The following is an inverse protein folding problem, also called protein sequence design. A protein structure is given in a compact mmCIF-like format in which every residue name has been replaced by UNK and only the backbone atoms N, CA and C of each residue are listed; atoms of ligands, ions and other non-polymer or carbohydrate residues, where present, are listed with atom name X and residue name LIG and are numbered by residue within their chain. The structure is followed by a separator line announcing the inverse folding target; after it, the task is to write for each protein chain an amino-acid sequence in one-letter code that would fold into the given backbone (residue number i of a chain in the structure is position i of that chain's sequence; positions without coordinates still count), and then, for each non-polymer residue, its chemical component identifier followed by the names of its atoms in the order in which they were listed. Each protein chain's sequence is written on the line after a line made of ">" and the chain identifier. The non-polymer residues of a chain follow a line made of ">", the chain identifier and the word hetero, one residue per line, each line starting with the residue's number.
data_IF_537330607633
#
_entry.id   IF_537330607633
#
_cell.length_a   1.000
_cell.length_b   1.000
_cell.length_c   1.000
_cell.angle_alpha   90.00
_cell.angle_beta   90.00
_cell.angle_gamma   90.00
#
_symmetry.space_group_name_H-M   'P 1'
#
loop_
_entity.id
_entity.type
_entity.pdbx_description
1 polymer ?
#
# COMPACT_ATOMS: atom_id res chain seq x y z
N UNK A 1 -15.07 -26.76 55.58
CA UNK A 1 -14.87 -28.09 55.65
C UNK A 1 -15.28 -28.97 54.54
N UNK A 2 -14.20 -29.80 54.70
CA UNK A 2 -13.86 -30.31 53.31
C UNK A 2 -12.89 -29.67 52.29
N UNK A 3 -11.25 -29.92 52.22
CA UNK A 3 -9.94 -30.16 51.37
C UNK A 3 -9.94 -31.32 50.70
N UNK A 4 -9.87 -31.09 49.38
CA UNK A 4 -9.31 -32.45 48.51
C UNK A 4 -8.77 -31.24 47.52
N UNK A 5 -6.88 -32.08 47.87
CA UNK A 5 -5.84 -31.61 47.12
C UNK A 5 -5.67 -32.60 45.98
N UNK A 6 -5.77 -32.46 45.07
CA UNK A 6 -5.14 -33.65 43.34
C UNK A 6 -3.52 -33.35 43.87
N UNK A 7 -2.98 -34.78 43.56
CA UNK A 7 -1.55 -34.91 43.26
C UNK A 7 -1.62 -35.22 41.94
N UNK A 8 -0.43 -34.86 41.26
CA UNK A 8 -0.04 -35.69 40.41
C UNK A 8 1.31 -34.92 39.84
N UNK A 9 2.74 -35.30 39.61
CA UNK A 9 3.67 -34.85 39.01
C UNK A 9 3.82 -34.98 37.56
N UNK A 10 4.77 -34.17 36.75
CA UNK A 10 4.51 -33.90 35.36
C UNK A 10 5.05 -35.24 34.91
N UNK A 11 5.08 -35.77 33.90
CA UNK A 11 6.09 -37.07 33.06
C UNK A 11 6.71 -36.06 32.26
N UNK A 12 7.90 -36.63 32.03
CA UNK A 12 9.43 -36.12 30.83
C UNK A 12 8.62 -36.75 30.00
N UNK A 13 8.51 -35.60 28.80
CA UNK A 13 8.09 -36.48 27.48
C UNK A 13 9.63 -35.86 26.66
N UNK A 14 10.10 -36.89 26.06
CA UNK A 14 11.62 -36.19 25.52
C UNK A 14 11.34 -35.53 24.14
N UNK A 15 12.90 -34.91 23.89
CA UNK A 15 13.04 -34.03 22.90
C UNK A 15 12.34 -35.04 21.26
N UNK A 16 11.74 -34.08 20.35
CA UNK A 16 11.46 -34.74 19.10
C UNK A 16 12.42 -33.56 18.27
N UNK A 17 13.52 -33.32 18.14
CA UNK A 17 13.84 -32.15 16.66
C UNK A 17 13.10 -32.37 15.90
N UNK A 18 12.08 -31.44 15.34
CA UNK A 18 11.04 -31.22 14.50
C UNK A 18 11.22 -30.55 13.70
N UNK A 19 12.50 -30.63 12.44
CA UNK A 19 12.56 -29.62 11.74
C UNK A 19 11.38 -30.02 11.14
N UNK A 20 10.92 -28.15 11.25
CA UNK A 20 9.78 -27.70 9.95
C UNK A 20 10.67 -27.98 8.88
N UNK A 21 9.60 -28.76 8.09
CA UNK A 21 9.83 -29.41 6.88
C UNK A 21 8.90 -28.04 5.99
N UNK A 22 9.43 -26.95 5.45
CA UNK A 22 9.12 -26.18 4.65
C UNK A 22 7.97 -26.75 3.49
N UNK A 23 6.75 -26.32 3.62
CA UNK A 23 6.00 -27.13 2.70
C UNK A 23 6.22 -26.02 1.42
N UNK A 24 6.50 -26.80 0.43
CA UNK A 24 7.41 -26.15 -1.19
C UNK A 24 6.05 -26.35 -2.30
N UNK A 25 4.93 -26.32 -1.60
CA UNK A 25 3.81 -26.59 -2.31
C UNK A 25 2.95 -25.21 -2.78
N UNK A 26 2.95 -24.43 -1.30
CA UNK A 26 2.38 -22.75 -1.19
C UNK A 26 3.23 -22.12 -2.18
N UNK A 27 4.24 -22.04 -2.34
CA UNK A 27 5.36 -21.38 -2.85
C UNK A 27 4.94 -21.41 -4.48
N UNK A 28 4.17 -22.79 -4.98
CA UNK A 28 4.28 -22.88 -6.16
C UNK A 28 3.01 -22.26 -7.26
N UNK A 29 2.03 -21.89 -6.37
CA UNK A 29 0.93 -21.58 -6.42
C UNK A 29 0.86 -20.28 -6.83
N UNK A 30 1.76 -19.44 -5.94
CA UNK A 30 2.41 -17.73 -6.02
C UNK A 30 3.15 -17.70 -7.24
N UNK A 31 3.83 -18.65 -7.24
CA UNK A 31 5.28 -18.58 -8.88
C UNK A 31 4.85 -18.90 -9.74
N UNK A 32 3.55 -20.24 -9.89
CA UNK A 32 2.69 -20.21 -10.81
C UNK A 32 2.00 -19.36 -11.55
N UNK A 33 1.66 -18.35 -10.25
CA UNK A 33 0.37 -16.96 -11.38
C UNK A 33 1.75 -16.53 -12.12
N UNK A 34 2.92 -15.86 -11.20
CA UNK A 34 4.08 -15.37 -11.67
C UNK A 34 4.75 -15.58 -12.90
N UNK A 35 4.77 -16.51 -13.11
CA UNK A 35 5.98 -17.47 -14.56
C UNK A 35 4.88 -17.92 -15.38
N UNK A 36 3.67 -18.06 -15.25
CA UNK A 36 3.22 -18.62 -16.37
C UNK A 36 2.55 -17.17 -17.71
N UNK A 37 3.15 -15.76 -17.21
CA UNK A 37 3.46 -14.83 -17.48
C UNK A 37 4.72 -14.36 -18.74
N UNK A 38 5.36 -15.03 -17.95
CA UNK A 38 6.75 -14.46 -18.41
C UNK A 38 7.32 -15.40 -19.59
N UNK A 39 7.12 -16.40 -19.81
CA UNK A 39 7.71 -17.59 -20.97
C UNK A 39 7.07 -17.45 -22.39
N UNK A 40 6.65 -16.08 -22.37
CA UNK A 40 7.08 -15.43 -23.71
C UNK A 40 8.38 -15.45 -24.29
N UNK A 41 9.24 -16.54 -25.36
CA UNK A 41 10.59 -16.40 -25.66
C UNK A 41 10.94 -14.84 -25.77
N UNK A 42 12.60 -14.45 -25.29
CA UNK A 42 12.85 -13.57 -25.58
C UNK A 42 13.70 -13.71 -26.80
N UNK A 43 13.37 -13.30 -27.89
CA UNK A 43 14.63 -13.09 -29.13
C UNK A 43 15.47 -12.39 -29.16
N UNK A 44 16.57 -12.51 -28.71
CA UNK A 44 17.97 -11.76 -28.64
C UNK A 44 17.64 -10.45 -29.68
N UNK A 45 17.74 -9.19 -29.06
CA UNK A 45 17.98 -8.27 -29.92
C UNK A 45 19.21 -7.98 -29.79
N UNK A 46 20.02 -7.44 -30.58
CA UNK A 46 21.48 -6.83 -30.60
C UNK A 46 21.57 -5.66 -30.26
N UNK A 47 22.20 -5.14 -29.53
CA UNK A 47 22.77 -3.84 -29.01
C UNK A 47 23.06 -2.59 -30.20
N UNK A 48 22.30 -1.85 -30.62
CA UNK A 48 21.84 -0.75 -31.31
C UNK A 48 22.40 0.58 -30.31
N UNK A 49 23.22 1.11 -30.21
CA UNK A 49 23.51 2.91 -29.85
C UNK A 49 22.37 3.29 -30.22
N UNK A 50 21.92 4.35 -29.13
CA UNK A 50 20.74 5.11 -29.28
C UNK A 50 21.43 6.04 -29.89
N UNK A 51 19.93 6.78 -31.16
CA UNK A 51 19.68 8.02 -31.55
C UNK A 51 19.30 8.63 -31.11
N UNK A 52 19.84 10.45 -31.11
CA UNK A 52 18.97 11.39 -30.64
C UNK A 52 17.27 11.44 -30.76
N UNK A 53 16.88 10.67 -31.45
CA UNK A 53 15.64 10.50 -31.18
C UNK A 53 14.60 10.18 -30.66
N UNK A 54 15.27 9.06 -29.64
CA UNK A 54 15.02 8.52 -28.56
C UNK A 54 15.06 9.34 -27.22
N UNK A 55 15.84 10.21 -27.02
CA UNK A 55 16.10 11.33 -25.98
C UNK A 55 14.73 12.04 -25.84
N UNK A 56 14.44 12.31 -26.99
CA UNK A 56 13.06 13.14 -27.20
C UNK A 56 11.70 12.20 -26.78
N UNK A 57 11.80 10.78 -27.05
CA UNK A 57 10.80 10.21 -26.83
C UNK A 57 10.11 9.93 -25.01
N UNK A 58 11.43 10.06 -24.42
CA UNK A 58 11.20 9.68 -23.27
C UNK A 58 10.97 11.00 -22.55
N UNK A 59 11.11 12.22 -22.92
CA UNK A 59 10.69 13.61 -22.67
C UNK A 59 9.29 13.41 -23.28
N UNK A 60 9.03 12.64 -24.22
CA UNK A 60 7.74 12.64 -25.14
C UNK A 60 6.63 12.23 -24.16
N UNK A 61 7.39 10.67 -23.06
CA UNK A 61 6.87 9.81 -22.57
C UNK A 61 5.70 10.56 -21.39
N UNK A 62 6.66 11.75 -20.61
CA UNK A 62 6.47 12.10 -19.51
C UNK A 62 5.61 13.39 -20.02
N UNK A 63 5.76 14.55 -21.35
CA UNK A 63 4.90 15.23 -21.44
C UNK A 63 3.84 14.63 -22.47
N UNK A 64 3.64 13.19 -23.33
CA UNK A 64 2.62 12.87 -23.02
C UNK A 64 1.51 12.56 -22.15
N UNK A 65 2.28 11.67 -20.75
CA UNK A 65 1.14 11.50 -20.12
C UNK A 65 0.77 12.55 -19.44
N UNK A 66 0.95 14.22 -19.52
CA UNK A 66 1.23 15.42 -18.95
C UNK A 66 -0.12 15.96 -20.27
N UNK A 67 0.15 15.64 -21.84
CA UNK A 67 -0.66 16.33 -22.62
C UNK A 67 -1.87 15.47 -22.85
N UNK A 68 -2.01 14.26 -22.66
CA UNK A 68 -2.96 13.49 -23.10
C UNK A 68 -4.11 13.94 -21.70
N UNK A 69 -3.49 14.00 -19.94
CA UNK A 69 -4.17 14.89 -19.30
C UNK A 69 -4.76 16.12 -19.57
N UNK A 70 -4.20 16.98 -20.29
CA UNK A 70 -4.66 18.10 -20.70
C UNK A 70 -5.28 17.90 -21.86
N UNK A 71 -4.64 17.01 -23.03
CA UNK A 71 -5.60 17.01 -23.66
C UNK A 71 -7.43 16.39 -23.62
N UNK A 72 -7.49 15.13 -22.40
CA UNK A 72 -8.51 15.03 -22.18
C UNK A 72 -9.35 15.98 -21.44
N UNK A 73 -8.57 17.09 -20.82
CA UNK A 73 -9.40 18.04 -19.96
C UNK A 73 -9.89 19.17 -20.98
N UNK A 74 -8.64 19.22 -22.10
CA UNK A 74 -9.82 20.18 -23.09
C UNK A 74 -10.50 19.41 -23.83
N UNK A 75 -10.63 18.52 -23.73
CA UNK A 75 -11.87 17.84 -24.90
C UNK A 75 -12.96 17.64 -23.96
N UNK A 76 -12.95 17.24 -22.65
CA UNK A 76 -13.96 17.59 -22.01
C UNK A 76 -14.39 19.04 -21.75
N UNK A 77 -13.95 20.06 -21.63
CA UNK A 77 -14.10 21.09 -21.49
C UNK A 77 -14.81 21.84 -22.58
N UNK A 78 -14.57 21.38 -24.39
CA UNK A 78 -14.96 21.15 -25.36
C UNK A 78 -16.35 20.37 -25.65
N UNK A 79 -16.73 19.52 -24.75
CA UNK A 79 -17.71 18.44 -25.04
C UNK A 79 -18.78 19.01 -24.12
N UNK A 80 -18.85 19.52 -22.66
CA UNK A 80 -18.97 20.28 -21.94
C UNK A 80 -19.56 21.51 -22.22
N UNK A 81 -18.61 22.55 -23.03
CA UNK A 81 -19.21 23.66 -23.71
C UNK A 81 -20.41 22.86 -25.09
N UNK A 82 -20.26 22.68 -25.84
CA UNK A 82 -21.24 21.73 -26.93
C UNK A 82 -22.42 21.58 -26.69
N UNK A 83 -23.21 21.47 -25.63
CA UNK A 83 -24.36 20.99 -24.94
C UNK A 83 -25.01 22.44 -24.38
N UNK A 84 -25.53 23.07 -24.98
CA UNK A 84 -26.61 24.38 -24.00
C UNK A 84 -26.49 25.66 -24.77
N UNK A 85 -27.29 25.83 -25.55
CA UNK A 85 -27.84 27.38 -26.16
C UNK A 85 -28.93 27.43 -25.18
N UNK A 86 -28.61 28.50 -23.98
CA UNK A 86 -29.57 28.90 -22.86
C UNK A 86 -29.09 30.37 -22.61
N UNK A 87 -29.38 30.90 -23.68
CA UNK A 87 -29.37 32.92 -22.97
C UNK A 87 -29.70 33.14 -21.83
N UNK A 88 -29.16 33.40 -21.50
CA UNK A 88 -29.44 34.68 -20.23
C UNK A 88 -29.70 34.04 -19.31
N UNK A 89 -28.75 33.93 -17.95
CA UNK A 89 -28.37 34.15 -16.52
C UNK A 89 -27.36 34.58 -16.26
N UNK A 90 -27.48 35.53 -15.75
CA UNK A 90 -26.55 36.43 -14.92
C UNK A 90 -25.21 35.65 -14.25
N UNK A 91 -24.43 35.59 -14.31
CA UNK A 91 -23.23 34.21 -13.98
C UNK A 91 -22.79 35.44 -12.79
N UNK A 92 -23.34 34.20 -11.58
CA UNK A 92 -22.60 35.00 -9.72
C UNK A 92 -21.41 34.89 -10.12
N UNK A 93 -20.36 35.75 -10.83
CA UNK A 93 -18.95 35.99 -10.39
C UNK A 93 -18.70 36.08 -8.72
N UNK A 94 -18.24 34.82 -8.24
CA UNK A 94 -17.75 34.40 -7.11
C UNK A 94 -16.04 34.97 -7.31
N UNK A 95 -15.98 35.73 -6.14
CA UNK A 95 -14.35 36.66 -5.78
C UNK A 95 -13.35 35.63 -6.53
N UNK A 96 -12.68 36.20 -8.36
CA UNK A 96 -11.17 35.52 -8.48
C UNK A 96 -10.59 35.58 -7.65
N UNK A 97 -10.08 34.75 -6.87
CA UNK A 97 -8.84 34.58 -5.62
C UNK A 97 -7.63 34.96 -6.80
N UNK A 98 -6.86 36.10 -6.96
CA UNK A 98 -5.71 36.51 -7.43
C UNK A 98 -4.75 35.48 -6.68
N UNK A 99 -4.16 34.46 -6.72
CA UNK A 99 -2.71 33.57 -5.89
C UNK A 99 -3.33 32.63 -5.22
N UNK A 100 -2.30 31.67 -5.58
CA UNK A 100 -2.67 30.45 -5.44
C UNK A 100 -3.58 29.45 -5.68
N UNK A 101 -3.46 28.84 -6.91
CA UNK A 101 -4.34 27.72 -7.25
C UNK A 101 -4.43 26.51 -6.31
N UNK A 102 -5.49 26.62 -5.58
CA UNK A 102 -6.00 25.46 -4.40
C UNK A 102 -6.82 24.19 -5.33
N UNK A 103 -6.71 23.00 -5.50
CA UNK A 103 -7.37 22.56 -5.74
C UNK A 103 -8.23 21.33 -4.78
N UNK A 104 -9.59 21.41 -4.37
CA UNK A 104 -10.15 20.90 -3.66
C UNK A 104 -10.55 19.63 -4.25
N UNK A 105 -10.60 18.40 -3.42
CA UNK A 105 -10.84 16.90 -3.91
C UNK A 105 -11.74 16.36 -2.79
N UNK A 106 -12.74 15.62 -2.80
CA UNK A 106 -13.31 13.90 -2.03
C UNK A 106 -13.68 13.40 -2.86
N UNK A 107 -13.03 12.21 -1.95
CA UNK A 107 -13.55 10.69 -2.05
C UNK A 107 -14.10 10.32 -1.13
N UNK A 108 -15.21 9.52 -1.39
CA UNK A 108 -15.96 8.65 -0.36
C UNK A 108 -16.26 7.44 -0.90
N UNK A 109 -15.64 6.31 -0.28
CA UNK A 109 -15.61 4.58 -0.01
C UNK A 109 -17.17 4.20 0.69
N UNK A 110 -17.70 3.53 0.24
CA UNK A 110 -19.10 2.50 0.98
C UNK A 110 -18.89 0.96 0.80
N UNK A 111 -18.92 0.65 1.77
CA UNK A 111 -18.67 -0.80 1.52
C UNK A 111 -20.16 -1.89 1.86
N UNK A 112 -20.27 -2.88 1.80
CA UNK A 112 -21.17 -3.48 1.86
C UNK A 112 -21.28 -5.07 1.71
N UNK A 113 -21.11 -5.72 3.14
CA UNK A 113 -20.60 -7.21 2.57
C UNK A 113 -21.02 -8.03 4.25
N UNK A 114 -20.31 -9.34 4.34
CA UNK A 114 -20.27 -10.45 5.07
C UNK A 114 -19.28 -11.54 4.81
N UNK A 115 -19.27 -11.55 6.18
CA UNK A 115 -17.55 -12.51 6.86
C UNK A 115 -18.54 -13.80 6.95
N UNK A 116 -17.80 -14.81 7.15
CA UNK A 116 -17.97 -15.78 8.24
C UNK A 116 -17.24 -16.00 9.26
N UNK A 117 -16.29 -15.13 9.42
CA UNK A 117 -15.30 -15.10 10.30
C UNK A 117 -15.61 -14.50 11.92
N UNK A 118 -16.02 -14.55 12.96
CA UNK A 118 -16.49 -14.22 14.00
C UNK A 118 -15.64 -13.11 14.41
N UNK A 119 -14.65 -13.20 14.32
CA UNK A 119 -13.33 -11.95 14.27
C UNK A 119 -13.02 -11.54 12.60
N UNK A 120 -13.44 -10.18 12.28
CA UNK A 120 -13.58 -10.02 10.86
C UNK A 120 -12.23 -9.21 10.98
N UNK A 121 -12.14 -8.34 11.89
CA UNK A 121 -10.75 -7.58 12.00
C UNK A 121 -9.52 -8.05 12.34
N UNK A 122 -9.47 -9.88 12.53
CA UNK A 122 -8.43 -10.54 12.42
C UNK A 122 -7.72 -11.12 11.11
N UNK A 123 -8.50 -11.21 10.06
CA UNK A 123 -8.61 -11.19 8.22
C UNK A 123 -8.42 -9.86 8.05
N UNK A 124 -9.56 -9.04 8.00
CA UNK A 124 -9.91 -7.56 7.77
C UNK A 124 -8.29 -6.75 8.52
N UNK A 125 -7.05 -6.47 8.10
CA UNK A 125 -6.48 -6.11 9.06
C UNK A 125 -6.51 -4.24 8.73
N UNK A 126 -6.28 -4.10 7.48
CA UNK A 126 -6.52 -2.45 6.96
C UNK A 126 -7.74 -1.84 7.94
N UNK A 127 -6.97 -0.38 8.29
CA UNK A 127 -7.78 0.74 8.75
C UNK A 127 -9.00 1.04 7.76
N UNK A 128 -8.70 0.80 6.47
CA UNK A 128 -9.56 1.14 5.66
C UNK A 128 -10.34 -0.36 4.91
N UNK A 129 -10.01 -1.59 5.48
CA UNK A 129 -10.81 -3.00 5.13
C UNK A 129 -12.23 -2.97 5.62
N UNK A 130 -13.01 -3.44 4.93
CA UNK A 130 -14.59 -3.80 5.38
C UNK A 130 -14.42 -4.86 6.73
N UNK A 131 -14.77 -3.67 8.45
CA UNK A 131 -14.76 -4.67 9.44
C UNK A 131 -15.70 -5.19 10.28
N UNK A 132 -17.09 -5.30 9.36
CA UNK A 132 -18.41 -5.49 10.22
C UNK A 132 -19.34 -6.14 8.93
N UNK A 133 -19.84 -7.06 9.27
CA UNK A 133 -21.09 -7.19 9.11
C UNK A 133 -21.92 -6.23 8.37
N UNK A 134 -22.50 -6.04 6.84
CA UNK A 134 -23.77 -5.31 6.83
C UNK A 134 -22.72 -3.59 6.07
N UNK A 135 -23.25 -2.68 6.20
CA UNK A 135 -22.47 -1.35 5.54
C UNK A 135 -21.34 -1.14 6.64
N UNK A 136 -20.38 -0.60 5.63
CA UNK A 136 -19.10 0.65 7.07
C UNK A 136 -19.23 1.52 5.49
N UNK A 137 -18.48 2.37 6.09
CA UNK A 137 -17.66 3.49 5.36
C UNK A 137 -16.32 3.84 6.38
N UNK A 138 -15.08 3.10 5.43
CA UNK A 138 -14.41 3.16 5.76
C UNK A 138 -13.15 4.10 5.27
N UNK A 139 -13.77 5.49 4.37
CA UNK A 139 -12.53 6.35 3.81
C UNK A 139 -13.67 7.02 3.44
N UNK A 140 -13.77 8.66 4.11
CA UNK A 140 -14.11 9.70 3.17
C UNK A 140 -13.18 10.72 3.19
N UNK A 141 -13.04 10.75 2.27
CA UNK A 141 -11.12 11.59 1.97
C UNK A 141 -10.88 12.71 1.35
N UNK A 142 -10.61 14.31 1.95
CA UNK A 142 -10.70 15.30 2.13
C UNK A 142 -9.28 15.71 1.23
N UNK A 143 -9.08 16.13 -0.25
CA UNK A 143 -7.68 15.97 -0.50
C UNK A 143 -7.50 17.81 -0.90
N UNK A 144 -6.43 18.63 -0.43
CA UNK A 144 -5.90 19.70 -1.07
C UNK A 144 -4.51 19.62 -1.92
N UNK A 145 -4.03 19.97 -2.83
CA UNK A 145 -3.25 20.35 -3.37
C UNK A 145 -3.26 21.87 -3.95
N UNK A 146 -1.91 22.40 -4.53
CA UNK A 146 -1.48 23.50 -5.21
C UNK A 146 -0.56 24.24 -4.86
N UNK A 147 -0.08 25.30 -5.73
CA UNK A 147 1.28 25.88 -5.41
C UNK A 147 1.18 26.77 -4.59
N UNK A 148 2.29 26.53 -3.85
CA UNK A 148 2.13 27.47 -2.15
C UNK A 148 2.64 28.74 -2.91
N UNK A 149 4.12 28.42 -3.72
CA UNK A 149 5.07 29.77 -4.33
C UNK A 149 5.99 29.07 -5.66
N UNK A 150 6.88 29.74 -6.49
CA UNK A 150 7.63 28.85 -7.14
C UNK A 150 8.15 28.03 -7.21
N UNK A 151 8.41 27.54 -5.56
CA UNK A 151 9.49 26.84 -5.41
C UNK A 151 8.87 25.23 -4.66
N UNK A 152 7.74 25.73 -4.46
CA UNK A 152 7.22 24.25 -3.61
C UNK A 152 5.57 24.22 -3.90
N UNK A 153 5.14 23.21 -4.26
CA UNK A 153 3.61 22.59 -4.06
C UNK A 153 3.44 21.96 -2.81
N UNK A 154 2.25 22.07 -1.55
CA UNK A 154 1.94 21.65 -1.06
C UNK A 154 1.08 20.49 -1.44
N UNK A 155 0.55 19.89 -0.34
CA UNK A 155 -0.43 18.67 -0.55
C UNK A 155 -0.83 18.03 0.85
N UNK A 156 -2.28 17.91 1.16
CA UNK A 156 -2.94 17.33 2.12
C UNK A 156 -3.66 16.79 2.22
N UNK A 157 -4.15 15.43 3.15
CA UNK A 157 -4.78 14.51 3.07
C UNK A 157 -5.63 13.77 4.21
N UNK A 158 -6.71 14.73 4.44
CA UNK A 158 -8.00 14.28 5.91
C UNK A 158 -8.88 13.43 5.28
N UNK A 159 -8.59 12.18 5.98
CA UNK A 159 -9.51 11.31 6.17
C UNK A 159 -10.89 11.32 7.06
N UNK A 160 -11.64 10.99 7.11
CA UNK A 160 -13.17 11.41 8.21
C UNK A 160 -13.31 9.68 7.89
N UNK A 161 -13.45 8.94 9.10
CA UNK A 161 -13.56 7.52 9.72
C UNK A 161 -14.38 6.69 10.03
N UNK A 162 -15.15 6.50 10.34
CA UNK A 162 -16.52 6.11 10.94
C UNK A 162 -16.48 4.62 11.27
N UNK A 163 -16.66 4.46 12.82
CA UNK A 163 -15.94 3.08 13.54
C UNK A 163 -16.92 2.13 13.47
N UNK A 164 -17.08 1.11 14.29
CA UNK A 164 -17.83 0.36 14.64
C UNK A 164 -18.78 0.26 15.17
N UNK A 165 -18.65 1.73 16.28
CA UNK A 165 -19.68 2.38 17.17
C UNK A 165 -20.59 3.28 16.68
N UNK A 166 -20.13 3.88 15.26
CA UNK A 166 -20.78 4.84 14.76
C UNK A 166 -20.26 6.12 14.93
N UNK A 167 -18.94 6.40 15.49
CA UNK A 167 -18.39 7.54 15.57
C UNK A 167 -17.26 7.90 14.89
N UNK A 168 -17.61 9.27 14.77
CA UNK A 168 -16.55 9.77 13.09
C UNK A 168 -14.84 10.22 13.86
N UNK A 169 -14.11 9.81 13.75
CA UNK A 169 -12.43 9.52 13.75
C UNK A 169 -12.01 10.70 12.78
N UNK A 170 -10.98 12.04 12.99
CA UNK A 170 -10.71 12.67 11.74
C UNK A 170 -9.05 12.54 12.08
N UNK A 171 -8.43 12.14 10.54
CA UNK A 171 -7.06 11.86 10.62
C UNK A 171 -6.45 12.62 9.79
N UNK A 172 -5.30 13.47 10.11
CA UNK A 172 -4.75 13.81 8.76
C UNK A 172 -3.57 12.95 8.41
N UNK A 173 -3.90 12.23 7.23
CA UNK A 173 -3.17 11.28 6.99
C UNK A 173 -1.85 11.81 5.57
N UNK A 174 -2.13 12.53 5.24
CA UNK A 174 -0.95 13.48 4.62
C UNK A 174 -0.99 14.91 4.79
N UNK A 175 0.33 15.72 4.88
CA UNK A 175 0.45 16.93 5.12
C UNK A 175 1.93 17.01 4.42
N UNK A 176 2.11 17.92 3.47
CA UNK A 176 3.34 17.82 2.85
C UNK A 176 3.95 18.85 2.21
N UNK A 177 5.10 19.73 1.83
CA UNK A 177 5.65 20.26 1.01
C UNK A 177 6.40 19.57 0.10
N UNK A 178 6.40 19.77 -1.25
CA UNK A 178 7.50 19.28 -2.00
C UNK A 178 8.03 20.27 -3.03
N UNK A 179 9.14 20.06 -3.09
CA UNK A 179 10.18 21.30 -4.34
C UNK A 179 9.80 20.95 -5.42
N UNK A 180 9.89 22.09 -6.16
CA UNK A 180 8.99 22.06 -7.63
C UNK A 180 10.65 22.06 -8.57
N UNK A 181 11.68 22.58 -8.09
CA UNK A 181 12.98 22.55 -8.79
C UNK A 181 13.99 22.66 -7.98
N UNK A 182 14.73 21.63 -7.99
CA UNK A 182 16.21 21.78 -7.39
C UNK A 182 16.92 21.22 -8.68
N UNK A 183 18.33 21.55 -8.55
CA UNK A 183 19.20 21.48 -9.39
C UNK A 183 19.47 19.78 -9.57
N UNK A 184 20.19 19.10 -10.57
CA UNK A 184 20.69 18.28 -10.78
C UNK A 184 19.49 17.35 -10.73
N UNK A 185 18.58 17.10 -10.72
CA UNK A 185 16.93 16.34 -10.98
C UNK A 185 16.67 15.96 -9.04
N UNK A 186 17.16 17.06 -8.24
CA UNK A 186 16.69 16.48 -6.76
C UNK A 186 15.62 16.58 -6.64
N UNK A 187 14.70 16.36 -5.90
CA UNK A 187 13.63 16.66 -4.77
C UNK A 187 13.27 16.46 -3.90
N UNK A 188 13.08 17.60 -2.17
CA UNK A 188 12.85 16.71 -1.77
C UNK A 188 11.47 16.94 -1.20
N UNK A 189 10.95 16.11 -0.12
CA UNK A 189 9.13 16.14 0.33
C UNK A 189 9.47 16.50 1.95
N UNK A 190 8.64 17.28 2.43
CA UNK A 190 9.11 17.43 3.66
C UNK A 190 7.38 17.85 4.37
N UNK A 191 7.58 16.75 5.81
CA UNK A 191 6.02 16.86 6.30
C UNK A 191 5.66 15.68 6.85
N UNK A 192 4.61 15.06 6.77
CA UNK A 192 3.45 14.07 7.19
C UNK A 192 3.32 13.38 5.85
N UNK A 193 3.98 11.99 5.12
CA UNK A 193 3.76 11.30 4.44
C UNK A 193 3.71 9.78 4.51
N UNK A 194 3.32 8.82 3.13
CA UNK A 194 3.81 7.66 3.28
C UNK A 194 5.30 7.55 3.05
N UNK A 195 5.85 6.56 3.52
CA UNK A 195 7.35 5.96 2.98
C UNK A 195 6.56 5.80 1.44
N UNK A 196 7.68 6.09 0.56
CA UNK A 196 7.82 5.22 -0.41
C UNK A 196 8.35 3.87 -0.61
N UNK A 197 7.81 2.63 0.26
CA UNK A 197 8.26 1.48 0.37
C UNK A 197 7.02 0.78 -0.57
N UNK A 198 8.05 -0.17 -1.76
CA UNK A 198 7.36 -1.10 -2.52
C UNK A 198 6.35 -0.14 -3.41
N UNK A 199 5.19 -0.62 -4.21
CA UNK A 199 4.69 -0.05 -4.72
C UNK A 199 3.04 0.12 -4.61
N UNK A 200 2.43 -0.40 -3.64
CA UNK A 200 1.30 -0.22 -2.57
C UNK A 200 1.44 0.51 -1.75
N UNK A 201 2.57 0.76 -0.84
CA UNK A 201 2.06 1.37 0.32
C UNK A 201 1.73 2.93 0.09
N UNK A 202 2.44 3.56 -0.26
CA UNK A 202 2.33 4.86 -0.76
C UNK A 202 1.22 5.27 -1.46
N UNK A 203 -0.12 4.14 -1.84
CA UNK A 203 -1.45 4.04 -2.29
C UNK A 203 -2.40 4.81 -0.99
N UNK A 204 -3.58 5.69 -1.86
CA UNK A 204 -4.37 5.93 -1.05
C UNK A 204 -5.91 4.68 -1.19
N UNK A 205 -6.52 4.52 -0.73
CA UNK A 205 -7.54 3.52 -0.37
C UNK A 205 -8.51 3.37 -1.73
N UNK A 206 -8.90 5.01 -2.35
CA UNK A 206 -9.79 4.99 -3.50
C UNK A 206 -8.87 4.64 -4.80
N UNK A 207 -7.54 4.01 -4.64
CA UNK A 207 -6.75 3.92 -5.41
C UNK A 207 -6.26 2.57 -5.72
N UNK A 208 -6.81 1.65 -4.74
CA UNK A 208 -5.94 0.33 -4.62
C UNK A 208 -7.42 -0.19 -5.72
N UNK A 209 -7.32 -1.92 -6.34
CA UNK A 209 -7.30 -2.05 -7.51
C UNK A 209 -8.13 -3.21 -6.30
N UNK A 210 -8.64 -3.88 -5.19
CA UNK A 210 -9.13 -4.34 -4.09
C UNK A 210 -9.55 -3.77 -3.13
N UNK A 211 -10.57 -3.98 -2.28
CA UNK A 211 -11.38 -3.35 -1.59
C UNK A 211 -10.68 -3.71 0.26
N UNK A 212 -9.62 -4.06 -0.13
CA UNK A 212 -8.63 -4.30 1.56
C UNK A 212 -6.90 -4.02 1.29
N UNK A 213 -6.22 -3.69 1.54
CA UNK A 213 -4.91 -4.07 1.97
C UNK A 213 -4.10 -5.40 1.93
N UNK A 214 -3.42 -5.30 1.61
CA UNK A 214 -2.62 -6.89 0.80
C UNK A 214 -1.55 -7.71 2.48
N UNK A 215 -2.37 -8.50 2.47
CA UNK A 215 -2.11 -9.43 4.46
C UNK A 215 -0.29 -8.74 4.51
N UNK A 216 0.51 -9.06 3.45
CA UNK A 216 1.88 -8.84 4.20
C UNK A 216 2.30 -7.18 4.62
N UNK A 217 1.08 -6.56 3.36
CA UNK A 217 2.01 -4.98 4.21
C UNK A 217 1.20 -4.87 5.54
N UNK A 218 -0.04 -4.93 5.79
CA UNK A 218 -0.96 -4.99 7.03
C UNK A 218 0.26 -5.84 8.38
N UNK A 219 0.41 -6.60 7.63
CA UNK A 219 1.85 -7.62 8.53
C UNK A 219 2.60 -6.80 8.76
N UNK A 220 3.62 -5.63 8.01
CA UNK A 220 4.49 -5.19 8.07
C UNK A 220 4.63 -4.21 8.68
N UNK A 221 3.34 -3.22 8.51
CA UNK A 221 3.45 -1.81 8.32
C UNK A 221 2.28 -1.49 9.40
N UNK A 222 1.32 -2.41 9.41
CA UNK A 222 -0.20 -2.14 10.26
C UNK A 222 -0.94 -1.90 9.27
N UNK A 223 -2.13 -1.55 10.33
CA UNK A 223 -3.27 -1.03 9.57
C UNK A 223 -3.40 0.23 8.73
N UNK A 224 -2.78 1.32 8.93
CA UNK A 224 -2.40 2.33 8.20
C UNK A 224 -1.43 2.35 7.12
N UNK A 225 -0.80 1.20 6.75
CA UNK A 225 0.99 1.25 6.30
C UNK A 225 2.25 2.24 6.83
N UNK A 226 3.02 2.45 6.54
CA UNK A 226 4.09 3.04 7.11
C UNK A 226 3.76 4.65 6.24
N UNK A 227 3.69 5.49 7.48
CA UNK A 227 3.54 6.67 7.21
C UNK A 227 3.74 7.49 8.46
N UNK A 228 4.87 8.20 8.25
CA UNK A 228 5.20 9.57 9.35
C UNK A 228 5.19 10.53 9.07
N UNK A 229 6.01 11.48 9.88
CA UNK A 229 6.95 12.91 9.68
C UNK A 229 8.23 12.48 9.62
N UNK A 230 8.68 13.63 8.47
CA UNK A 230 9.87 13.02 8.05
C UNK A 230 10.38 13.76 6.44
N UNK A 231 11.45 13.72 6.21
CA UNK A 231 12.10 14.30 5.19
C UNK A 231 12.27 13.14 4.07
N UNK A 232 12.04 13.40 2.82
CA UNK A 232 12.56 12.51 1.73
C UNK A 232 13.37 12.98 0.68
N UNK A 233 14.64 12.48 0.33
CA UNK A 233 15.24 13.37 -1.07
C UNK A 233 14.96 12.06 -1.51
N UNK A 234 14.94 12.63 -3.43
CA UNK A 234 14.85 11.63 -4.22
C UNK A 234 15.51 12.31 -5.62
N UNK A 235 16.19 11.25 -6.13
CA UNK A 235 17.19 11.93 -7.78
C UNK A 235 16.62 10.93 -8.40
N UNK A 236 16.19 11.96 -9.20
CA UNK A 236 16.11 11.11 -10.74
C UNK A 236 17.10 11.19 -12.12
N UNK A 237 18.00 10.22 -11.71
CA UNK A 237 19.26 9.73 -12.42
C UNK A 237 19.21 9.78 -13.71
N UNK A 238 20.64 10.26 -14.41
CA UNK A 238 20.79 10.31 -15.79
C UNK A 238 20.72 9.32 -16.78
N UNK A 239 20.26 8.02 -16.18
CA UNK A 239 20.09 7.04 -17.18
C UNK A 239 19.24 6.94 -18.36
N UNK A 240 19.52 6.02 -19.42
CA UNK A 240 18.84 6.31 -20.52
C UNK A 240 17.43 5.43 -20.32
N UNK A 241 16.64 5.00 -19.17
CA UNK A 241 15.33 4.96 -19.26
C UNK A 241 15.05 5.48 -17.33
N UNK A 242 13.92 5.28 -17.06
CA UNK A 242 13.80 5.90 -15.86
C UNK A 242 14.26 5.42 -15.17
N UNK A 243 14.88 5.98 -14.05
CA UNK A 243 15.36 5.01 -12.71
C UNK A 243 15.59 6.33 -11.88
N UNK A 244 14.92 6.32 -10.23
CA UNK A 244 14.68 7.04 -9.27
C UNK A 244 15.27 6.54 -8.20
N UNK A 245 16.52 6.84 -7.46
CA UNK A 245 16.76 6.91 -5.90
C UNK A 245 15.75 7.52 -5.34
N UNK A 246 15.65 7.26 -4.38
CA UNK A 246 15.32 7.57 -2.95
C UNK A 246 15.54 7.19 -1.39
N UNK A 247 15.67 8.52 -0.30
CA UNK A 247 15.62 7.86 0.69
C UNK A 247 14.43 9.00 1.78
N UNK A 248 14.08 7.99 2.37
CA UNK A 248 13.19 9.57 3.45
C UNK A 248 14.02 8.83 4.67
N UNK A 249 14.36 9.90 5.88
CA UNK A 249 14.58 9.99 6.89
C UNK A 249 13.31 10.54 7.84
N UNK A 250 12.45 9.24 8.81
CA UNK A 250 11.30 9.83 9.27
C UNK A 250 11.47 9.33 11.09
N UNK A 251 10.48 9.97 11.72
CA UNK A 251 9.94 9.51 13.09
C UNK A 251 9.75 7.75 13.14
N UNK A 252 10.38 6.96 13.75
CA UNK A 252 10.16 5.77 13.94
C UNK A 252 8.70 5.76 14.86
N UNK A 253 7.86 6.53 15.10
CA UNK A 253 6.83 6.45 16.32
C UNK A 253 5.72 6.74 15.63
N UNK A 254 5.04 6.95 16.00
CA UNK A 254 3.35 6.62 15.68
C UNK A 254 2.57 5.70 15.30
N UNK A 255 1.15 5.47 14.99
CA UNK A 255 0.33 4.33 14.97
C UNK A 255 0.70 3.76 13.90
N UNK A 256 1.13 4.39 13.12
CA UNK A 256 1.63 3.93 11.32
C UNK A 256 2.84 3.27 11.30
N UNK A 257 3.54 2.92 12.39
CA UNK A 257 5.22 2.27 12.55
C UNK A 257 5.26 1.26 13.05
N UNK A 258 4.24 0.65 12.88
CA UNK A 258 3.96 -0.74 13.65
C UNK A 258 5.13 -1.65 13.88
N UNK A 259 6.20 -1.56 12.75
CA UNK A 259 7.64 -2.42 12.84
C UNK A 259 8.34 -1.95 13.73
N UNK A 260 8.11 -0.80 14.07
CA UNK A 260 9.07 0.07 14.85
C UNK A 260 8.59 0.53 15.89
N UNK A 261 9.22 2.08 16.42
CA UNK A 261 8.69 2.58 17.73
C UNK A 261 6.75 3.26 17.96
N UNK A 262 6.10 2.11 17.37
CA UNK A 262 4.73 2.39 17.83
C UNK A 262 4.10 2.10 18.82
N UNK A 263 3.61 3.20 20.09
CA UNK A 263 2.90 3.06 20.78
C UNK A 263 1.25 2.53 20.89
N UNK A 264 0.90 2.33 19.94
CA UNK A 264 -0.65 1.97 19.57
C UNK A 264 -0.93 0.78 19.08
N UNK A 265 0.63 0.21 18.28
CA UNK A 265 0.38 -1.11 18.10
C UNK A 265 0.29 -1.94 19.13
N UNK A 266 0.17 -3.15 18.93
CA UNK A 266 0.10 -4.52 20.08
C UNK A 266 1.87 -5.15 19.76
N UNK A 267 2.29 -5.15 20.48
CA UNK A 267 3.99 -5.42 20.64
C UNK A 267 4.42 -6.65 19.99
N UNK A 268 4.56 -6.75 18.61
CA UNK A 268 5.06 -8.33 18.13
C UNK A 268 5.60 -9.47 18.48
N UNK A 269 6.23 -9.39 20.10
CA UNK A 269 6.58 -9.86 20.40
C UNK A 269 5.56 -10.35 21.80
N UNK A 270 4.95 -9.29 22.39
CA UNK A 270 4.19 -9.28 23.69
C UNK A 270 4.48 -8.96 25.05
N UNK A 271 5.38 -8.07 24.63
CA UNK A 271 6.66 -7.27 25.82
C UNK A 271 6.03 -5.95 26.39
N UNK A 272 6.56 -5.85 27.35
CA UNK A 272 6.16 -4.05 27.29
C UNK A 272 6.94 -3.28 26.65
N UNK A 273 6.62 -2.54 26.03
CA UNK A 273 7.20 -1.29 25.42
C UNK A 273 8.49 -0.50 25.93
N UNK A 274 9.18 -0.06 24.92
CA UNK A 274 10.11 0.74 25.46
C UNK A 274 10.04 2.11 24.90
N UNK A 275 9.06 2.90 25.84
CA UNK A 275 9.01 4.22 25.47
C UNK A 275 10.15 5.25 25.77
N UNK A 276 11.15 5.43 24.40
CA UNK A 276 12.17 6.11 24.88
C UNK A 276 12.34 7.12 24.10
N UNK A 277 12.40 8.77 24.19
CA UNK A 277 12.63 10.07 23.01
C UNK A 277 13.61 10.02 21.69
N UNK A 278 13.76 10.06 21.13
CA UNK A 278 14.28 10.47 19.82
C UNK A 278 15.36 11.65 20.49
N UNK A 279 16.53 10.90 20.56
CA UNK A 279 17.90 11.75 21.00
C UNK A 279 18.93 11.77 19.95
N UNK A 280 19.13 11.18 18.75
CA UNK A 280 19.80 11.31 17.80
C UNK A 280 19.27 10.72 16.27
N UNK A 281 19.88 10.74 15.47
CA UNK A 281 20.03 10.01 14.11
C UNK A 281 19.61 9.06 14.04
N UNK A 282 20.60 7.81 14.64
CA UNK A 282 20.73 6.68 15.36
C UNK A 282 19.36 6.34 15.64
N UNK A 283 18.25 6.72 16.05
CA UNK A 283 16.96 6.92 16.17
C UNK A 283 16.28 7.06 15.29
N UNK A 284 16.12 7.16 14.13
CA UNK A 284 15.31 7.49 13.44
C UNK A 284 15.37 6.25 12.42
N UNK A 285 14.03 6.13 11.56
CA UNK A 285 13.73 5.85 10.80
C UNK A 285 14.11 5.73 9.42
N UNK A 286 15.04 4.92 8.44
CA UNK A 286 15.55 5.14 6.96
C UNK A 286 15.03 4.60 5.98
N UNK A 287 14.07 5.11 5.63
CA UNK A 287 13.91 4.47 4.31
C UNK A 287 14.28 4.41 3.06
N UNK A 288 15.23 3.65 2.31
CA UNK A 288 15.63 3.85 0.95
C UNK A 288 15.21 3.28 -0.36
N UNK A 289 14.64 3.48 -1.26
CA UNK A 289 14.10 2.69 -2.45
C UNK A 289 14.91 3.43 -3.58
N UNK A 290 14.68 2.65 -4.60
CA UNK A 290 14.92 2.49 -6.06
C UNK A 290 13.89 2.04 -6.73
N UNK A 291 14.08 2.49 -7.55
CA UNK A 291 13.09 2.06 -9.02
C UNK A 291 13.24 2.18 -9.98
N UNK A 292 12.84 1.42 -11.03
CA UNK A 292 13.19 1.58 -12.74
C UNK A 292 12.22 1.32 -13.54
N UNK A 293 11.85 2.22 -14.90
CA UNK A 293 10.83 1.38 -15.52
C UNK A 293 11.33 1.56 -16.68
N UNK A 294 11.03 0.70 -17.93
CA UNK A 294 11.42 0.49 -19.25
C UNK A 294 10.30 -0.40 -20.17
N UNK A 295 10.20 0.52 -20.99
CA UNK A 295 9.71 -0.23 -22.51
C UNK A 295 9.95 -1.59 -23.03
N UNK A 296 9.46 -3.06 -22.71
CA UNK A 296 9.86 -4.06 -23.14
C UNK A 296 9.39 -4.16 -25.32
N UNK A 297 8.45 -3.65 -25.33
CA UNK A 297 7.93 -3.00 -26.30
C UNK A 297 7.26 -1.94 -26.79
N UNK A 298 6.28 -1.69 -27.98
CA UNK A 298 5.75 -0.46 -28.01
C UNK A 298 4.43 -0.34 -27.09
N UNK A 299 3.99 -1.63 -26.53
CA UNK A 299 2.67 -1.92 -26.00
C UNK A 299 2.87 -2.90 -24.61
N UNK A 300 3.95 -2.78 -24.09
CA UNK A 300 4.58 -3.55 -22.38
C UNK A 300 5.32 -2.41 -21.88
N UNK A 301 4.93 -2.22 -20.22
CA UNK A 301 5.83 -1.75 -20.11
C UNK A 301 6.28 -2.43 -18.38
N UNK A 302 7.40 -2.31 -17.69
CA UNK A 302 7.86 -2.94 -16.54
C UNK A 302 8.27 -1.97 -16.09
N UNK A 303 8.19 -2.38 -14.57
CA UNK A 303 8.44 -1.38 -13.70
C UNK A 303 8.86 -2.03 -12.74
N UNK A 304 10.62 -1.86 -11.79
CA UNK A 304 10.83 -2.88 -10.94
C UNK A 304 11.32 -2.02 -9.98
N UNK A 305 11.11 -2.53 -8.61
CA UNK A 305 11.34 -1.27 -7.48
C UNK A 305 12.05 -2.29 -6.03
N UNK A 306 12.77 -2.05 -5.36
CA UNK A 306 13.72 -2.60 -3.96
C UNK A 306 13.40 -1.42 -3.28
N UNK A 307 13.31 -1.29 -1.76
CA UNK A 307 12.81 -0.92 -0.93
C UNK A 307 13.10 -1.62 0.84
N UNK A 308 13.74 -0.71 1.49
CA UNK A 308 14.35 -1.22 2.39
C UNK A 308 13.54 -0.26 3.76
N UNK A 309 13.60 -0.40 4.95
CA UNK A 309 13.31 0.44 5.87
C UNK A 309 13.72 -0.33 7.60
N UNK A 310 14.80 0.48 8.01
CA UNK A 310 15.86 0.16 9.35
C UNK A 310 15.50 1.61 10.00
N UNK A 311 14.90 0.81 11.55
CA UNK A 311 15.05 1.56 12.46
C UNK A 311 14.81 1.03 13.73
N UNK A 312 14.88 1.98 14.91
CA UNK A 312 14.75 1.54 16.23
C UNK A 312 13.02 0.77 16.53
N UNK A 313 13.34 -0.38 17.54
CA UNK A 313 11.81 -0.92 18.21
C UNK A 313 11.33 -0.72 19.39
N UNK A 314 10.22 -1.12 19.28
CA UNK A 314 9.84 -0.77 21.18
C UNK A 314 10.10 -1.94 22.26
N UNK A 315 10.98 -3.34 21.70
CA UNK A 315 11.20 -4.00 22.23
C UNK A 315 12.47 -4.05 23.52
N UNK A 316 13.53 -2.50 23.33
CA UNK A 316 14.67 -2.27 23.87
C UNK A 316 15.33 -1.24 23.47
N UNK A 317 16.23 -0.89 24.38
CA UNK A 317 17.08 0.50 23.74
C UNK A 317 18.18 0.30 22.60
N UNK A 318 18.23 -0.89 22.74
CA UNK A 318 18.99 -1.18 21.10
C UNK A 318 18.30 -2.20 20.44
N UNK A 319 17.11 -2.57 20.32
CA UNK A 319 16.73 -3.50 19.33
C UNK A 319 16.29 -2.36 18.15
N UNK A 320 16.19 -3.28 16.98
CA UNK A 320 16.25 -2.74 15.60
C UNK A 320 15.12 -3.29 14.81
N UNK A 321 14.71 -3.02 13.93
CA UNK A 321 13.92 -3.61 12.86
C UNK A 321 14.54 -3.31 11.37
N UNK A 322 14.42 -4.63 10.75
CA UNK A 322 15.18 -4.29 9.48
C UNK A 322 13.81 -4.91 8.49
N UNK A 323 13.37 -4.03 7.46
CA UNK A 323 12.15 -4.77 6.68
C UNK A 323 12.48 -4.53 4.93
N UNK A 324 12.43 -5.30 4.23
CA UNK A 324 13.05 -5.16 3.14
C UNK A 324 12.21 -5.59 2.22
N UNK A 325 11.89 -5.19 0.72
CA UNK A 325 10.84 -4.99 -0.17
C UNK A 325 11.31 -5.31 -1.81
N UNK A 326 11.11 -6.28 -2.58
CA UNK A 326 10.89 -6.20 -3.62
C UNK A 326 9.44 -6.11 -5.01
N UNK A 327 9.54 -5.64 -5.67
CA UNK A 327 8.04 -5.24 -6.41
C UNK A 327 8.25 -4.85 -7.78
N UNK A 328 7.43 -5.49 -8.25
CA UNK A 328 7.80 -5.29 -9.87
C UNK A 328 5.82 -4.90 -10.26
N UNK A 329 5.49 -4.74 -11.37
CA UNK A 329 4.44 -4.09 -11.90
C UNK A 329 4.86 -4.16 -14.16
N UNK A 330 4.12 -4.90 -14.69
CA UNK A 330 3.86 -5.10 -16.25
C UNK A 330 2.61 -4.58 -16.10
N UNK A 331 2.66 -3.83 -17.12
CA UNK A 331 1.32 -3.55 -17.98
C UNK A 331 0.89 -3.98 -19.92
N UNK A 332 0.46 -4.61 -20.27
CA UNK A 332 0.01 -4.55 -21.55
C UNK A 332 -0.87 -3.73 -22.15
N UNK A 333 -0.81 -3.17 -22.82
CA UNK A 333 -1.87 -2.10 -23.90
C UNK A 333 -1.79 -2.50 -25.27
N UNK A 334 -2.74 -2.63 -25.79
CA UNK A 334 -2.54 -2.58 -27.41
C UNK A 334 -2.55 -1.07 -28.04
N UNK A 335 -1.28 -0.89 -29.07
CA UNK A 335 -1.81 0.25 -29.78
C UNK A 335 -3.01 0.67 -30.17
N UNK A 336 -4.10 0.32 -30.21
CA UNK A 336 -5.28 0.57 -30.70
C UNK A 336 -6.24 0.51 -29.41
N UNK A 337 -5.64 0.66 -28.52
CA UNK A 337 -6.61 0.80 -27.22
C UNK A 337 -7.53 1.76 -26.84
N UNK A 338 -9.02 1.66 -26.87
CA UNK A 338 -9.54 2.89 -26.83
C UNK A 338 -10.41 3.19 -25.72
N UNK A 339 -10.18 4.30 -24.73
CA UNK A 339 -10.47 5.01 -23.44
C UNK A 339 -9.51 4.23 -22.49
N UNK A 340 -8.26 3.83 -23.16
CA UNK A 340 -7.45 2.80 -22.17
C UNK A 340 -7.79 1.01 -21.98
N UNK A 341 -8.42 1.07 -22.76
CA UNK A 341 -8.90 -0.93 -23.19
C UNK A 341 -8.79 -1.59 -24.33
N UNK A 342 -8.71 -2.63 -24.40
CA UNK A 342 -8.22 -3.50 -23.26
C UNK A 342 -7.05 -3.11 -22.46
N UNK A 343 -6.52 -3.66 -21.24
CA UNK A 343 -5.39 -4.15 -20.69
C UNK A 343 -5.20 -5.19 -19.54
N UNK A 344 -3.74 -4.93 -19.93
CA UNK A 344 -3.73 -6.70 -18.74
C UNK A 344 -2.35 -5.87 -17.90
N UNK A 345 -2.53 -6.16 -16.48
CA UNK A 345 -1.53 -5.81 -15.80
C UNK A 345 -1.56 -6.56 -14.31
N UNK A 346 -0.11 -6.89 -14.19
CA UNK A 346 0.67 -7.51 -13.18
C UNK A 346 1.07 -6.81 -12.48
N UNK A 347 0.70 -6.92 -10.78
CA UNK A 347 1.71 -6.09 -9.81
C UNK A 347 1.91 -7.26 -8.66
N UNK A 348 3.34 -7.34 -8.14
CA UNK A 348 3.45 -8.30 -7.20
C UNK A 348 4.59 -7.45 -6.24
N UNK A 349 4.39 -7.56 -4.90
CA UNK A 349 5.61 -7.19 -4.01
C UNK A 349 5.58 -8.78 -3.38
N UNK A 350 7.20 -8.52 -2.46
CA UNK A 350 7.53 -9.66 -1.19
C UNK A 350 8.13 -8.87 -0.71
N UNK A 351 7.73 -8.99 0.67
CA UNK A 351 8.49 -8.30 1.92
C UNK A 351 9.16 -9.45 2.85
N UNK A 352 10.27 -9.03 3.50
CA UNK A 352 10.27 -9.80 4.46
C UNK A 352 11.28 -9.04 6.04
N UNK A 353 10.59 -9.43 7.06
CA UNK A 353 11.45 -8.17 7.92
C UNK A 353 11.96 -9.51 9.10
N UNK A 354 13.54 -8.72 9.41
CA UNK A 354 13.82 -8.86 10.95
C UNK A 354 13.44 -8.03 12.15
N UNK A 355 13.33 -8.80 12.90
CA UNK A 355 12.88 -8.10 14.00
C UNK A 355 13.36 -8.70 15.54
N UNK A 356 14.40 -7.51 16.08
CA UNK A 356 14.93 -8.47 17.06
C UNK A 356 14.39 -7.77 18.30
N UNK A 357 13.98 -8.60 18.96
CA UNK A 357 13.19 -8.77 20.26
C UNK A 357 14.31 -8.71 21.33
N UNK A 358 14.08 -7.50 21.63
CA UNK A 358 15.13 -7.38 23.37
C UNK A 358 14.22 -8.32 24.79
N UNK A 359 15.31 -9.51 25.29
CA UNK A 359 14.52 -9.94 26.50
C UNK A 359 14.10 -8.74 27.80
N UNK A 360 12.26 -8.90 27.63
CA UNK A 360 11.99 -8.08 28.98
C UNK A 360 10.89 -8.98 29.63
N UNK A 361 9.87 -8.25 30.41
CA UNK A 361 8.64 -8.80 31.00
C UNK A 361 7.79 -8.59 29.81
N UNK A 362 6.57 -10.04 29.59
CA UNK A 362 5.39 -10.08 29.24
C UNK A 362 4.62 -8.45 29.82
N UNK A 363 4.08 -8.10 28.88
CA UNK A 363 2.79 -7.54 28.70
C UNK A 363 1.73 -8.07 29.99
N UNK A 364 1.39 -9.28 29.32
CA UNK A 364 0.08 -10.24 29.77
C UNK A 364 0.25 -10.12 31.82
N UNK A 365 1.63 -11.08 31.97
CA UNK A 365 2.28 -11.08 33.31
C UNK A 365 3.88 -10.68 33.48
N UNK A 366 3.79 -9.58 34.18
CA UNK A 366 5.23 -8.67 34.30
C UNK A 366 6.30 -10.12 35.08
N UNK A 367 5.63 -11.34 35.49
CA UNK A 367 6.32 -12.47 36.22
C UNK A 367 6.82 -13.13 35.06
N UNK A 368 6.62 -13.42 33.87
CA UNK A 368 7.11 -13.70 32.93
C UNK A 368 8.04 -13.40 32.18
N UNK A 369 9.64 -13.78 31.91
CA UNK A 369 10.01 -12.77 31.01
C UNK A 369 10.21 -13.28 29.33
N UNK A 370 10.09 -12.49 28.43
CA UNK A 370 10.61 -13.01 27.17
C UNK A 370 11.81 -13.32 26.91
N UNK A 371 11.87 -14.01 25.84
CA UNK A 371 13.74 -14.10 25.83
C UNK A 371 14.24 -13.19 24.64
N UNK A 372 15.37 -12.80 24.66
CA UNK A 372 15.92 -12.20 23.97
C UNK A 372 15.93 -13.09 22.08
N UNK A 373 15.07 -12.77 21.11
CA UNK A 373 15.20 -13.43 20.05
C UNK A 373 15.07 -12.64 18.61
N UNK A 374 15.35 -13.27 17.34
CA UNK A 374 14.91 -12.52 16.00
C UNK A 374 13.87 -13.11 15.76
N UNK A 375 12.96 -12.58 15.66
CA UNK A 375 11.04 -12.44 14.62
C UNK A 375 11.68 -12.12 13.34
N UNK A 376 11.04 -13.34 12.45
CA UNK A 376 11.31 -13.34 10.96
C UNK A 376 10.05 -13.51 10.32
N UNK A 377 9.22 -12.08 9.68
CA UNK A 377 8.03 -12.82 8.78
C UNK A 377 8.50 -12.27 7.43
N UNK A 378 7.92 -13.34 6.54
CA UNK A 378 8.03 -12.79 4.93
C UNK A 378 6.34 -13.02 4.61
N UNK A 379 6.47 -12.60 3.36
CA UNK A 379 4.85 -13.14 2.73
C UNK A 379 5.38 -12.06 1.46
N UNK A 380 4.48 -12.09 0.57
CA UNK A 380 4.01 -11.65 -0.67
C UNK A 380 2.44 -11.74 -1.60
N UNK A 381 2.48 -10.81 -2.13
CA UNK A 381 0.99 -10.65 -2.91
C UNK A 381 1.36 -10.68 -4.41
N UNK A 382 0.30 -11.22 -5.26
CA UNK A 382 0.10 -10.92 -6.83
C UNK A 382 -0.78 -11.07 -7.05
N UNK A 383 -0.85 -9.88 -7.87
CA UNK A 383 -2.37 -9.20 -8.41
C UNK A 383 -2.60 -9.33 -10.20
N UNK A 384 -3.52 -9.78 -10.60
CA UNK A 384 -3.92 -9.57 -12.29
C UNK A 384 -5.40 -8.92 -12.49
N UNK A 385 -4.74 -7.98 -13.23
CA UNK A 385 -6.00 -6.85 -13.70
C UNK A 385 -6.45 -7.01 -14.98
N UNK A 386 -7.64 -7.50 -15.37
CA UNK A 386 -7.80 -7.57 -17.07
C UNK A 386 -8.86 -6.44 -17.41
N UNK A 387 -8.60 -5.26 -17.94
CA UNK A 387 -9.45 -4.60 -18.28
C UNK A 387 -9.84 -5.43 -19.74
N UNK A 388 -11.13 -6.08 -19.50
CA UNK A 388 -11.90 -6.49 -21.04
C UNK A 388 -12.76 -5.98 -21.44
N UNK A 389 -13.21 -4.63 -21.51
CA UNK A 389 -13.72 -3.61 -22.52
C UNK A 389 -13.89 -2.20 -21.73
N UNK A 390 -14.14 -1.32 -22.41
CA UNK A 390 -14.60 0.06 -20.91
C UNK A 390 -14.98 0.02 -20.36
N UNK A 391 -15.05 0.30 -19.10
CA UNK A 391 -15.63 0.66 -17.83
C UNK A 391 -15.26 -1.02 -16.90
N UNK A 392 -14.87 -1.84 -17.71
CA UNK A 392 -15.24 -3.39 -17.17
C UNK A 392 -14.17 -4.05 -16.45
N UNK A 393 -13.26 -3.86 -15.63
CA UNK A 393 -11.94 -4.41 -15.29
C UNK A 393 -12.08 -5.66 -14.29
N UNK A 394 -11.69 -7.11 -14.38
CA UNK A 394 -11.84 -7.85 -13.65
C UNK A 394 -10.63 -8.19 -13.18
N UNK A 395 -10.27 -8.64 -11.66
CA UNK A 395 -9.06 -8.54 -10.94
C UNK A 395 -8.80 -10.26 -10.26
N UNK A 396 -7.67 -10.75 -9.99
CA UNK A 396 -7.49 -12.02 -9.04
C UNK A 396 -6.30 -11.18 -8.45
N UNK A 397 -6.09 -11.34 -7.10
CA UNK A 397 -5.43 -11.43 -6.19
C UNK A 397 -4.84 -12.69 -5.54
N UNK A 398 -3.50 -13.02 -4.99
CA UNK A 398 -3.36 -14.23 -4.63
C UNK A 398 -2.25 -13.79 -3.24
N UNK A 399 -2.71 -14.24 -2.12
CA UNK A 399 -1.49 -13.21 -0.88
C UNK A 399 -1.01 -14.63 0.35
N UNK A 400 0.11 -14.30 0.64
CA UNK A 400 0.69 -15.11 1.42
C UNK A 400 1.40 -14.05 2.46
N UNK A 401 1.10 -14.83 3.79
CA UNK A 401 2.08 -13.66 5.22
C UNK A 401 2.54 -15.11 5.89
N UNK A 402 3.19 -15.31 6.47
CA UNK A 402 4.28 -16.09 7.44
C UNK A 402 5.14 -15.61 8.58
N UNK A 403 4.87 -15.96 9.64
CA UNK A 403 5.96 -15.69 10.93
C UNK A 403 6.52 -17.08 11.39
N UNK A 404 7.68 -16.68 11.58
CA UNK A 404 8.38 -17.50 12.38
C UNK A 404 9.44 -17.32 13.40
N UNK A 405 9.94 -18.42 13.95
CA UNK A 405 11.06 -18.10 14.59
C UNK A 405 10.60 -17.78 16.52
N UNK A 406 9.32 -17.77 17.04
CA UNK A 406 8.90 -17.08 18.16
C UNK A 406 8.60 -18.68 19.36
N UNK A 407 8.44 -18.46 20.24
CA UNK A 407 8.08 -19.42 21.55
C UNK A 407 6.38 -19.09 21.29
N UNK A 408 6.81 -17.92 21.51
CA UNK A 408 5.27 -16.46 21.74
C UNK A 408 4.59 -16.74 20.33
N UNK A 409 3.70 -17.37 19.92
CA UNK A 409 3.17 -16.91 18.84
C UNK A 409 1.83 -16.03 19.44
N UNK A 410 2.06 -14.85 18.10
CA UNK A 410 1.29 -13.50 18.19
C UNK A 410 0.26 -13.70 17.42
N UNK A 411 -1.24 -13.94 17.55
CA UNK A 411 -1.78 -13.92 16.39
C UNK A 411 -1.86 -13.13 15.47
N UNK A 412 -1.19 -12.17 15.31
CA UNK A 412 -1.07 -10.85 13.47
C UNK A 412 0.25 -11.55 13.74
N UNK A 413 1.18 -13.11 13.68
CA UNK A 413 2.20 -13.88 13.03
C UNK A 413 1.46 -15.36 12.44
N UNK A 414 0.43 -15.59 12.84
CA UNK A 414 -0.59 -16.71 12.25
C UNK A 414 0.02 -16.86 10.88
N UNK A 415 0.44 -18.17 9.93
CA UNK A 415 0.34 -18.40 8.65
C UNK A 415 -0.86 -17.69 8.16
N UNK A 416 -0.89 -16.59 7.36
CA UNK A 416 -2.36 -16.74 5.93
C UNK A 416 -1.85 -17.11 4.88
N UNK A 417 -2.80 -17.54 4.32
CA UNK A 417 -2.73 -17.12 2.40
C UNK A 417 -4.96 -16.75 2.37
N UNK A 418 -4.49 -16.03 1.51
CA UNK A 418 -5.84 -15.66 0.91
C UNK A 418 -5.98 -15.17 -0.88
N UNK A 419 -6.99 -15.74 -1.84
CA UNK A 419 -7.39 -15.49 -3.04
C UNK A 419 -9.00 -14.76 -3.06
N UNK A 420 -8.61 -13.58 -3.62
CA UNK A 420 -9.56 -12.67 -3.83
C UNK A 420 -9.85 -12.49 -5.48
N UNK A 421 -11.14 -12.99 -5.96
CA UNK A 421 -11.49 -12.76 -7.31
C UNK A 421 -12.08 -11.03 -6.77
N UNK A 422 -11.96 -10.23 -8.36
CA UNK A 422 -13.07 -9.33 -8.21
C UNK A 422 -13.28 -8.88 -9.59
N UNK A 423 -14.76 -8.18 -9.69
CA UNK A 423 -15.47 -7.21 -10.57
C UNK A 423 -15.42 -6.09 -10.22
N UNK A 424 -15.01 -5.44 -11.23
CA UNK A 424 -15.13 -3.75 -10.82
C UNK A 424 -15.56 -2.97 -12.56
N UNK A 425 -16.66 -2.38 -12.20
CA UNK A 425 -17.43 -1.15 -12.98
C UNK A 425 -17.38 -0.36 -12.96
N UNK A 426 -16.54 0.76 -13.88
CA UNK A 426 -17.09 2.42 -13.32
C UNK A 426 -18.00 3.01 -14.69
N UNK A 427 -19.21 3.22 -13.98
CA UNK A 427 -20.37 4.21 -14.57
C UNK A 427 -19.64 5.20 -15.02
N UNK A 428 -18.69 5.89 -14.60
CA UNK A 428 -18.14 7.02 -15.32
C UNK A 428 -16.81 6.88 -14.74
N UNK A 429 -15.92 7.90 -14.76
CA UNK A 429 -14.72 8.30 -14.20
C UNK A 429 -14.46 8.89 -12.67
N UNK A 430 -15.35 9.34 -12.26
CA UNK A 430 -16.02 9.95 -11.26
C UNK A 430 -16.75 8.73 -10.16
N UNK A 431 -16.92 7.62 -10.50
CA UNK A 431 -17.50 6.86 -9.83
C UNK A 431 -17.30 5.02 -10.06
N UNK A 432 -16.83 4.14 -8.63
CA UNK A 432 -17.17 3.04 -9.21
C UNK A 432 -18.03 1.88 -8.41
N UNK A 433 -18.18 0.59 -9.10
CA UNK A 433 -18.78 0.10 -8.09
C UNK A 433 -17.92 -1.59 -8.61
N UNK A 434 -17.22 -1.77 -7.02
CA UNK A 434 -16.43 -3.30 -6.97
C UNK A 434 -17.30 -4.25 -6.27
N UNK A 435 -17.39 -5.99 -6.43
CA UNK A 435 -17.51 -6.72 -5.92
C UNK A 435 -16.42 -7.58 -6.11
N UNK A 436 -16.25 -8.13 -4.46
CA UNK A 436 -14.88 -8.78 -4.34
C UNK A 436 -15.16 -10.31 -3.17
N UNK A 437 -14.94 -11.26 -3.52
CA UNK A 437 -14.99 -12.42 -2.89
C UNK A 437 -13.72 -12.35 -2.03
N UNK A 438 -13.77 -13.03 -0.97
CA UNK A 438 -12.51 -13.49 -0.47
C UNK A 438 -12.11 -14.90 0.10
N UNK A 439 -11.56 -15.94 0.04
CA UNK A 439 -10.95 -16.85 1.15
C UNK A 439 -9.80 -16.96 1.11
N UNK A 440 -10.43 -16.95 2.92
CA UNK A 440 -9.12 -16.88 3.70
C UNK A 440 -9.01 -18.19 4.19
N UNK A 441 -7.59 -18.56 4.43
CA UNK A 441 -6.83 -20.03 5.07
C UNK A 441 -5.93 -19.46 6.05
N UNK A 442 -6.24 -19.07 7.25
CA UNK A 442 -5.22 -19.42 8.90
C UNK A 442 -5.23 -20.56 9.53
N UNK A 443 -3.83 -20.75 9.47
CA UNK A 443 -3.24 -21.68 10.04
C UNK A 443 -3.80 -21.93 11.48
N UNK A 444 -3.74 -23.25 12.02
CA UNK A 444 -4.53 -23.62 12.87
C UNK A 444 -5.95 -23.15 13.44
N UNK A 445 -6.38 -22.30 12.70
CA UNK A 445 -7.81 -21.44 13.00
C UNK A 445 -8.56 -22.23 11.75
N UNK A 446 -8.59 -22.21 10.62
CA UNK A 446 -9.88 -22.72 9.88
C UNK A 446 -9.64 -21.80 8.25
N UNK A 447 -10.43 -21.84 7.70
CA UNK A 447 -11.13 -21.56 6.62
C UNK A 447 -12.16 -20.32 6.29
N UNK A 448 -12.16 -19.02 6.23
CA UNK A 448 -12.78 -18.06 5.97
C UNK A 448 -13.61 -17.46 4.89
N UNK A 449 -15.02 -17.73 4.49
CA UNK A 449 -15.02 -16.34 3.71
C UNK A 449 -15.46 -14.81 3.35
N UNK A 450 -15.43 -14.46 2.75
CA UNK A 450 -16.60 -13.36 2.61
C UNK A 450 -16.49 -12.65 1.34
N UNK A 451 -17.68 -11.58 1.06
CA UNK A 451 -18.11 -11.07 0.24
C UNK A 451 -18.60 -9.71 0.55
N UNK A 452 -17.88 -8.59 -0.63
CA UNK A 452 -17.88 -6.89 -0.28
C UNK A 452 -18.25 -6.76 -1.79
N UNK A 453 -19.31 -5.59 -1.49
CA UNK A 453 -19.67 -4.82 -2.65
C UNK A 453 -18.87 -3.55 -2.09
N UNK A 454 -18.19 -2.82 -3.15
CA UNK A 454 -17.45 -1.42 -2.70
C UNK A 454 -18.44 -0.23 -3.47
N UNK A 455 -18.74 0.80 -3.31
CA UNK A 455 -19.46 2.07 -4.30
C UNK A 455 -18.23 2.74 -3.70
N UNK A 456 -17.68 4.00 -4.39
CA UNK A 456 -16.89 4.88 -4.75
C UNK A 456 -17.30 6.40 -5.53
N UNK A 457 -17.61 7.34 -5.32
CA UNK A 457 -17.66 8.82 -6.19
C UNK A 457 -16.72 9.36 -5.28
N UNK A 458 -16.29 10.02 -6.44
CA UNK A 458 -15.76 11.35 -6.17
C UNK A 458 -15.99 12.84 -6.33
N UNK A 459 -15.88 14.20 -5.86
CA UNK A 459 -16.16 15.42 -6.11
C UNK A 459 -14.82 16.48 -6.04
N UNK A 460 -15.10 17.26 -7.38
CA UNK A 460 -13.77 18.49 -7.37
C UNK A 460 -12.98 17.57 -7.95
N UNK A 461 -11.96 18.25 -7.94
CA UNK A 461 -10.55 18.20 -9.04
C UNK A 461 -9.89 16.87 -8.11
N UNK A 462 -9.94 16.09 -7.90
CA UNK A 462 -9.26 14.81 -7.38
C UNK A 462 -8.99 14.47 -8.80
N UNK A 463 -7.96 13.40 -9.20
CA UNK A 463 -7.46 12.93 -10.22
C UNK A 463 -8.44 11.95 -10.43
N UNK A 464 -9.23 12.11 -11.63
CA UNK A 464 -9.77 11.00 -12.12
C UNK A 464 -9.22 9.57 -12.53
N UNK A 465 -9.90 8.45 -12.29
CA UNK A 465 -9.00 7.49 -12.19
C UNK A 465 -8.38 6.65 -13.73
N UNK A 466 -7.30 6.71 -13.63
CA UNK A 466 -5.94 6.56 -14.94
C UNK A 466 -6.63 4.76 -15.10
N UNK A 467 -6.66 4.50 -16.26
CA UNK A 467 -6.81 3.23 -16.91
C UNK A 467 -5.58 2.87 -17.32
#
# INVERSE_FOLDING_TARGET
>A
MYVTKPTNAPSQVGGAEGGSRYNRREWRLCLLCAVAVVSAPLAAAGQVAPSKSKQDSIARADSIARADSIALVKQLEKELGAGGDTANAPAAQGPRATGGYMNIGFVALTDAGWSSASDIGAIQRGDHDPHVNGFTMPNAEISLDGAVDPYFKGFSNIVLKIDSAGETGVELEEAYALTTSLPANLQLKFGQFFAEFGRQNPQHPHSWAFVDVPLVLARMFGPEGLRSQGLRLSWLLPTPFYTEAMVAVMNPTGGTASSFRSPDSPDIHGGVLDDRPINSLGDMLFVPRINTSFDLTETQTIVLGGSAAFGPNNSGPSARTEVYGLDAYWKWKPAAAQAGFPFLSLQTEWLWRHYDAAQRAAESDPLVTLPAEVLRDDGAYAQVLWGIKPRIVAGLRGEVAHGNGSAFISEQRINQSRISPNLTWYPTEFSKFRVQYNYDNRRDIGTDHSIWFQFEFLLGAHAAHKF
#
